data_IF_544933966476
#
_entry.id   IF_544933966476
#
_cell.length_a   1.000
_cell.length_b   1.000
_cell.length_c   1.000
_cell.angle_alpha   90.00
_cell.angle_beta   90.00
_cell.angle_gamma   90.00
#
_symmetry.space_group_name_H-M   'P 1'
#
loop_
_entity.id
_entity.type
_entity.pdbx_description
1 polymer ?
#
# COMPACT_ATOMS: atom_id res chain seq x y z
N UNK A 1 19.52 7.74 5.29
CA UNK A 1 20.53 9.00 5.33
C UNK A 1 19.77 10.30 4.68
N UNK A 2 20.13 10.99 5.13
CA UNK A 2 19.32 12.19 3.74
C UNK A 2 19.67 12.48 2.91
N UNK A 3 21.36 12.24 2.48
CA UNK A 3 22.13 11.60 1.64
C UNK A 3 21.18 11.30 -0.04
N UNK A 4 20.83 9.75 0.63
CA UNK A 4 19.84 8.80 0.08
C UNK A 4 18.68 9.26 -0.27
N UNK A 5 17.90 10.15 0.71
CA UNK A 5 16.61 10.73 0.71
C UNK A 5 17.10 11.84 -1.23
N UNK A 6 17.84 12.65 -0.73
CA UNK A 6 18.36 13.83 -1.73
C UNK A 6 18.44 12.80 -3.32
N UNK A 7 18.48 11.52 -3.64
CA UNK A 7 18.72 11.17 -4.85
C UNK A 7 17.06 10.36 -4.82
N UNK A 8 15.93 10.62 -4.35
CA UNK A 8 14.97 9.94 -4.73
C UNK A 8 14.14 11.72 -6.00
N UNK A 9 13.37 10.37 -6.68
CA UNK A 9 12.73 11.97 -8.11
C UNK A 9 11.75 11.27 -7.81
N UNK A 10 10.82 12.21 -7.31
CA UNK A 10 9.20 12.18 -6.84
C UNK A 10 8.84 12.60 -7.80
N UNK A 11 7.39 11.66 -8.68
CA UNK A 11 6.91 11.58 -9.72
C UNK A 11 5.85 12.42 -9.85
N UNK A 12 5.37 13.55 -9.24
CA UNK A 12 4.61 14.39 -8.72
C UNK A 12 4.46 15.47 -7.37
N UNK A 13 3.97 16.37 -7.51
CA UNK A 13 3.54 17.70 -6.17
C UNK A 13 3.81 16.55 -5.04
N UNK A 14 2.52 15.72 -4.87
CA UNK A 14 2.63 15.31 -3.61
C UNK A 14 3.52 14.16 -3.24
N UNK A 15 4.24 13.76 -3.76
CA UNK A 15 5.63 12.87 -3.42
C UNK A 15 6.30 13.50 -2.68
N UNK A 16 6.77 15.28 -4.21
CA UNK A 16 7.82 15.97 -3.56
C UNK A 16 7.36 16.99 -2.09
N UNK A 17 6.22 16.37 -1.65
CA UNK A 17 5.80 17.67 -0.56
C UNK A 17 6.40 16.94 0.77
N UNK A 18 5.91 15.04 0.38
CA UNK A 18 6.26 14.14 1.50
C UNK A 18 7.53 13.78 1.38
N UNK A 19 8.56 13.84 0.73
CA UNK A 19 10.18 14.32 0.69
C UNK A 19 10.54 15.09 1.36
N UNK A 20 9.99 16.68 1.12
CA UNK A 20 10.42 17.70 1.57
C UNK A 20 10.16 17.69 3.45
N UNK A 21 9.28 17.19 3.27
CA UNK A 21 8.47 16.82 5.37
C UNK A 21 9.55 16.07 5.68
N UNK A 22 10.12 14.81 4.72
CA UNK A 22 11.01 13.78 5.48
C UNK A 22 12.54 14.47 5.60
N UNK A 23 12.65 15.27 4.48
CA UNK A 23 14.22 16.16 5.01
C UNK A 23 14.13 16.96 6.08
N UNK A 24 13.23 17.87 5.92
CA UNK A 24 13.31 18.66 6.70
C UNK A 24 12.96 18.39 8.23
N UNK A 25 12.33 17.07 8.65
CA UNK A 25 12.53 16.32 9.94
C UNK A 25 14.11 15.31 10.28
N UNK A 26 14.78 15.08 8.67
CA UNK A 26 15.92 15.21 9.16
C UNK A 26 17.28 16.29 9.63
N UNK A 27 16.58 16.99 9.06
CA UNK A 27 17.94 18.36 9.54
C UNK A 27 17.41 18.98 10.60
N UNK A 28 16.56 18.74 11.34
CA UNK A 28 15.88 19.18 12.47
C UNK A 28 16.42 18.34 13.40
N UNK A 29 16.56 16.78 13.68
CA UNK A 29 17.24 15.85 14.20
C UNK A 29 18.71 15.94 14.11
N UNK A 30 19.62 16.26 12.55
CA UNK A 30 20.64 16.44 12.61
C UNK A 30 21.67 17.54 13.70
N UNK A 31 20.62 18.96 13.27
CA UNK A 31 20.89 20.30 14.13
C UNK A 31 20.55 19.94 15.14
N UNK A 32 20.21 18.96 16.31
CA UNK A 32 20.29 18.75 17.63
C UNK A 32 18.86 19.64 18.06
N UNK A 33 18.30 19.86 17.27
CA UNK A 33 16.85 20.49 17.47
C UNK A 33 16.32 20.15 18.64
N UNK A 34 15.19 21.16 19.37
CA UNK A 34 14.60 20.61 20.76
C UNK A 34 13.15 19.50 19.53
N UNK A 35 13.89 18.14 19.74
CA UNK A 35 12.94 17.33 18.91
C UNK A 35 11.98 16.37 20.26
N UNK A 36 10.84 15.92 19.48
CA UNK A 36 10.54 14.61 20.54
C UNK A 36 11.46 13.96 20.75
N UNK A 37 10.65 12.85 21.91
CA UNK A 37 12.15 12.02 22.79
C UNK A 37 12.09 10.81 21.61
N UNK A 38 11.02 10.35 21.12
CA UNK A 38 10.75 9.58 20.09
C UNK A 38 10.03 10.03 18.49
N UNK A 39 10.23 9.33 17.53
CA UNK A 39 9.62 10.28 16.54
C UNK A 39 9.59 8.92 15.53
N UNK A 40 8.64 8.99 14.65
CA UNK A 40 8.48 7.73 13.60
C UNK A 40 8.02 8.42 12.34
N UNK A 41 8.57 8.40 11.22
CA UNK A 41 8.44 8.57 9.94
C UNK A 41 7.81 7.38 9.26
N UNK A 42 6.61 7.07 8.75
CA UNK A 42 6.29 5.89 8.18
C UNK A 42 5.71 6.18 6.99
N UNK A 43 5.98 5.49 5.76
CA UNK A 43 6.15 5.41 4.63
C UNK A 43 5.35 4.22 4.52
N UNK A 44 3.90 4.41 4.57
CA UNK A 44 2.95 3.32 3.89
C UNK A 44 3.22 3.14 2.36
N UNK A 45 2.74 1.76 2.08
CA UNK A 45 2.59 1.69 0.59
C UNK A 45 1.03 1.22 0.05
N UNK A 46 0.94 0.36 -0.88
CA UNK A 46 -0.62 0.50 -1.23
C UNK A 46 -1.58 -0.38 0.07
N UNK A 47 -1.80 0.49 0.89
CA UNK A 47 -2.88 -0.33 1.82
C UNK A 47 -4.26 -0.62 1.74
N UNK A 48 -4.71 -1.80 2.08
CA UNK A 48 -5.89 -2.11 2.08
C UNK A 48 -6.55 -2.43 3.10
N UNK A 49 -7.84 -2.58 3.19
CA UNK A 49 -8.79 -3.48 4.64
C UNK A 49 -10.09 -2.81 4.80
N UNK A 50 -10.48 -3.11 5.58
CA UNK A 50 -11.94 -2.70 6.02
C UNK A 50 -11.91 -0.92 6.70
N UNK A 51 -12.94 -0.31 6.07
CA UNK A 51 -13.60 1.12 6.23
C UNK A 51 -12.71 2.40 5.50
N UNK A 52 -12.71 2.02 4.36
CA UNK A 52 -12.45 2.55 3.04
C UNK A 52 -13.84 2.87 2.26
N UNK A 53 -14.91 2.82 2.52
CA UNK A 53 -16.10 3.21 1.49
C UNK A 53 -16.51 4.53 1.71
N UNK A 54 -16.05 5.22 3.04
CA UNK A 54 -16.33 6.92 3.06
C UNK A 54 -15.09 7.23 1.75
N UNK A 55 -14.15 6.79 1.19
CA UNK A 55 -13.04 7.34 0.44
C UNK A 55 -13.22 7.26 -0.89
N UNK A 56 -14.70 7.08 -1.60
CA UNK A 56 -14.71 6.69 -2.73
C UNK A 56 -13.95 6.56 -3.64
N UNK A 57 -13.21 7.33 -4.95
CA UNK A 57 -12.36 6.78 -5.80
C UNK A 57 -11.20 6.28 -4.90
N UNK A 58 -10.86 6.77 -4.33
CA UNK A 58 -9.50 7.10 -3.29
C UNK A 58 -8.77 5.74 -2.07
N UNK A 59 -10.66 4.98 -2.19
CA UNK A 59 -10.08 3.69 -1.76
C UNK A 59 -9.26 2.95 -2.34
N UNK A 60 -9.00 1.89 -1.34
CA UNK A 60 -8.17 0.53 -2.11
C UNK A 60 -8.68 -0.36 -3.49
N UNK A 61 -7.66 -0.52 -4.08
CA UNK A 61 -8.57 -1.41 -5.23
C UNK A 61 -9.35 -2.47 -4.62
N UNK A 62 -9.15 -2.96 -3.45
CA UNK A 62 -10.06 -4.50 -2.79
C UNK A 62 -11.67 -3.51 -2.65
N UNK A 63 -11.10 -2.68 -2.37
CA UNK A 63 -12.65 -2.10 -1.98
C UNK A 63 -13.69 -1.77 -3.44
N UNK A 64 -12.72 -1.11 -4.10
CA UNK A 64 -13.84 -0.66 -5.33
C UNK A 64 -14.15 -1.91 -6.25
N UNK A 65 -12.95 -2.77 -6.20
CA UNK A 65 -13.92 -3.96 -6.89
C UNK A 65 -14.64 -4.94 -6.46
N UNK A 66 -14.47 -5.37 -5.03
CA UNK A 66 -15.56 -6.37 -4.11
C UNK A 66 -16.95 -6.02 -5.18
N UNK A 67 -17.69 -4.53 -5.00
CA UNK A 67 -18.97 -4.50 -5.33
C UNK A 67 -19.03 -4.72 -6.80
N UNK A 68 -18.45 -4.71 -7.58
CA UNK A 68 -18.86 -5.27 -9.08
C UNK A 68 -18.73 -6.66 -8.87
N UNK A 69 -17.45 -7.48 -8.02
CA UNK A 69 -17.33 -8.85 -8.41
C UNK A 69 -18.45 -9.59 -7.57
N UNK A 70 -18.81 -9.43 -6.59
CA UNK A 70 -20.04 -9.55 -5.59
C UNK A 70 -21.30 -9.90 -6.60
N UNK A 71 -21.51 -8.90 -7.58
CA UNK A 71 -22.40 -8.73 -8.65
C UNK A 71 -22.19 -10.06 -9.91
N UNK A 72 -21.32 -10.66 -9.66
CA UNK A 72 -20.71 -10.94 -10.72
C UNK A 72 -20.06 -11.06 -12.19
N UNK A 73 -19.98 -9.58 -12.18
CA UNK A 73 -19.20 -8.73 -13.39
C UNK A 73 -18.45 -8.65 -12.79
N UNK A 74 -16.99 -8.75 -14.24
CA UNK A 74 -15.85 -8.70 -14.14
C UNK A 74 -15.03 -7.46 -13.89
N UNK A 75 -14.27 -7.29 -12.89
CA UNK A 75 -13.49 -5.96 -12.82
C UNK A 75 -11.99 -5.22 -14.23
N UNK A 76 -12.92 -4.69 -14.46
CA UNK A 76 -11.70 -4.32 -15.37
C UNK A 76 -10.13 -3.45 -14.85
N UNK A 77 -8.97 -4.73 -15.23
CA UNK A 77 -7.69 -4.20 -14.91
C UNK A 77 -7.31 -3.20 -16.02
N UNK A 78 -5.96 -2.18 -15.84
CA UNK A 78 -5.42 -1.49 -16.54
C UNK A 78 -4.70 -2.54 -17.99
N UNK A 79 -4.78 -2.46 -18.47
CA UNK A 79 -3.58 -2.68 -19.71
C UNK A 79 -2.42 -2.77 -19.85
N UNK A 80 -1.21 -3.13 -19.89
CA UNK A 80 0.04 -2.31 -19.86
C UNK A 80 0.10 -1.33 -21.17
N UNK A 81 0.89 -0.39 -21.17
CA UNK A 81 1.11 0.63 -21.99
C UNK A 81 3.10 0.37 -22.29
N UNK A 82 3.34 -0.15 -22.01
CA UNK A 82 4.40 -1.04 -21.67
C UNK A 82 5.07 -2.49 -22.80
N UNK A 83 6.01 -2.67 -23.65
CA UNK A 83 5.55 -4.05 -24.13
C UNK A 83 6.51 -5.15 -23.38
N UNK A 84 7.60 -4.81 -22.38
CA UNK A 84 8.24 -5.87 -21.25
C UNK A 84 7.46 -6.21 -20.12
N UNK A 85 5.93 -5.36 -20.12
CA UNK A 85 5.25 -5.81 -18.74
C UNK A 85 3.89 -6.32 -19.38
N UNK A 86 3.24 -7.31 -19.13
CA UNK A 86 1.89 -7.88 -19.32
C UNK A 86 0.63 -7.29 -19.06
N UNK A 87 -0.73 -6.99 -19.62
CA UNK A 87 -1.85 -6.86 -18.98
C UNK A 87 -2.11 -7.28 -17.93
N UNK A 88 -2.33 -6.44 -16.67
CA UNK A 88 -2.31 -6.68 -15.34
C UNK A 88 -0.99 -7.14 -14.36
N UNK A 89 -0.11 -7.07 -15.28
CA UNK A 89 1.24 -7.84 -14.62
C UNK A 89 2.09 -6.66 -13.86
N UNK A 90 1.39 -5.25 -13.95
CA UNK A 90 1.87 -4.19 -13.12
C UNK A 90 1.91 -5.02 -11.45
N UNK A 91 2.82 -4.45 -10.81
CA UNK A 91 3.10 -4.78 -9.14
C UNK A 91 3.41 -3.74 -8.23
N UNK A 92 2.38 -4.47 -7.17
CA UNK A 92 2.35 -3.03 -5.76
C UNK A 92 3.26 -3.79 -4.61
N UNK A 93 3.69 -2.97 -3.85
CA UNK A 93 3.41 -3.89 -2.73
C UNK A 93 2.06 -3.45 -1.74
N UNK A 94 1.26 -4.56 -1.64
CA UNK A 94 0.04 -4.39 -1.21
C UNK A 94 0.02 -4.79 0.47
N UNK A 95 -0.18 -4.31 1.42
CA UNK A 95 -0.38 -3.97 2.91
C UNK A 95 -1.52 -3.92 3.36
N UNK A 96 -1.49 -5.08 4.30
CA UNK A 96 -3.33 -5.23 4.89
C UNK A 96 -2.70 -3.89 6.10
N UNK A 97 -3.98 -3.60 6.64
CA UNK A 97 -4.05 -2.32 7.16
C UNK A 97 -3.90 -2.66 9.03
N UNK A 98 -4.18 -3.47 9.77
CA UNK A 98 -4.01 -4.26 10.88
C UNK A 98 -2.45 -4.32 11.05
N UNK A 99 -1.38 -4.97 9.59
CA UNK A 99 -0.18 -4.88 9.88
C UNK A 99 0.29 -3.51 9.96
N UNK A 100 -0.16 -2.45 9.28
CA UNK A 100 0.52 -0.88 9.45
C UNK A 100 0.12 -0.66 10.94
N UNK A 101 -0.78 -0.88 11.61
CA UNK A 101 -1.43 -0.97 12.77
C UNK A 101 -0.28 -1.39 13.89
N UNK A 102 -0.24 -2.94 13.63
CA UNK A 102 0.86 -3.54 14.53
C UNK A 102 2.40 -3.12 14.31
N UNK A 103 2.74 -2.04 13.27
CA UNK A 103 3.91 -1.71 13.02
C UNK A 103 3.85 -0.20 14.50
N UNK A 104 2.34 0.43 14.21
CA UNK A 104 2.38 2.02 15.27
C UNK A 104 2.51 1.61 16.74
N UNK A 105 1.83 0.53 17.01
CA UNK A 105 1.45 -0.22 18.18
C UNK A 105 3.29 -1.03 18.43
N UNK A 106 3.79 -1.63 17.62
CA UNK A 106 5.48 -1.81 18.28
C UNK A 106 5.98 -0.38 18.52
N UNK A 107 5.92 0.29 18.10
CA UNK A 107 6.55 1.60 17.81
C UNK A 107 6.14 2.30 19.10
N UNK A 108 5.14 2.64 19.54
CA UNK A 108 4.44 3.01 20.93
C UNK A 108 4.86 2.29 22.19
N UNK A 109 5.11 1.05 21.61
CA UNK A 109 5.47 0.16 23.32
C UNK A 109 7.59 0.33 23.36
N UNK A 110 8.26 0.75 21.98
CA UNK A 110 9.47 0.80 22.06
C UNK A 110 10.22 1.92 21.75
N UNK A 111 9.93 2.95 22.68
CA UNK A 111 10.58 4.53 22.86
C UNK A 111 11.58 4.41 22.25
N UNK A 112 12.48 3.82 22.59
CA UNK A 112 14.20 4.25 21.95
C UNK A 112 13.85 4.05 20.35
N UNK A 113 12.67 3.84 19.74
CA UNK A 113 12.88 3.55 17.96
C UNK A 113 12.80 4.80 17.76
N UNK A 114 13.58 5.53 16.92
CA UNK A 114 13.21 6.59 16.39
C UNK A 114 13.70 6.34 14.68
N UNK A 115 13.14 7.16 13.55
CA UNK A 115 13.48 7.16 12.41
C UNK A 115 12.32 7.00 10.91
N UNK A 116 12.42 7.20 9.75
CA UNK A 116 11.75 6.96 8.89
C UNK A 116 11.81 5.21 8.48
N UNK A 117 10.79 4.97 8.23
CA UNK A 117 10.25 3.31 7.99
C UNK A 117 9.44 3.06 6.93
N UNK A 118 10.34 1.98 5.77
CA UNK A 118 8.85 1.49 4.95
C UNK A 118 7.94 0.88 6.21
N UNK A 119 6.80 0.74 5.48
CA UNK A 119 5.37 0.33 5.84
C UNK A 119 5.11 -0.61 4.78
N UNK A 120 5.16 -1.76 4.37
CA UNK A 120 4.24 -2.33 3.35
C UNK A 120 4.92 -4.13 3.57
N UNK A 121 4.34 -4.98 2.84
CA UNK A 121 4.64 -6.18 3.34
C UNK A 121 5.81 -6.88 2.57
N UNK A 122 6.91 -6.56 2.35
CA UNK A 122 7.59 -6.63 1.67
C UNK A 122 7.65 -7.37 -0.08
N UNK A 123 6.65 -7.79 -0.27
CA UNK A 123 6.37 -8.64 -1.78
C UNK A 123 5.62 -7.69 -2.10
N UNK A 124 6.65 -7.21 -3.51
CA UNK A 124 5.43 -6.93 -5.25
C UNK A 124 4.14 -8.24 -5.62
N UNK A 125 3.22 -7.91 -5.53
CA UNK A 125 2.20 -8.87 -5.87
C UNK A 125 2.02 -7.71 -6.80
N UNK A 126 1.18 -8.32 -8.50
CA UNK A 126 0.41 -8.25 -9.30
C UNK A 126 -0.80 -7.56 -9.16
N UNK A 127 -1.54 -6.90 -10.17
CA UNK A 127 -2.85 -6.21 -9.83
C UNK A 127 -3.95 -7.34 -10.45
N UNK A 128 -2.91 -8.74 -11.06
CA UNK A 128 -3.73 -10.33 -11.29
C UNK A 128 -3.87 -10.79 -10.27
N UNK A 129 -2.83 -10.82 -9.06
CA UNK A 129 -2.98 -11.74 -7.94
C UNK A 129 -3.66 -11.23 -7.03
N UNK A 130 -4.19 -9.69 -7.34
CA UNK A 130 -5.18 -9.02 -6.58
C UNK A 130 -6.72 -9.22 -6.58
N UNK A 131 -6.68 -9.14 -8.32
CA UNK A 131 -8.19 -9.27 -8.86
C UNK A 131 -8.55 -10.78 -8.49
N UNK A 132 -7.83 -12.13 -8.60
CA UNK A 132 -7.60 -13.16 -8.47
C UNK A 132 -8.59 -13.40 -6.70
N UNK A 133 -7.57 -12.92 -6.07
CA UNK A 133 -7.39 -13.11 -4.81
C UNK A 133 -9.10 -12.34 -4.18
N UNK A 134 -9.68 -11.18 -4.84
CA UNK A 134 -10.72 -10.74 -4.53
C UNK A 134 -12.31 -11.78 -5.06
N UNK A 135 -11.63 -12.12 -6.14
CA UNK A 135 -13.00 -12.97 -6.75
C UNK A 135 -12.94 -14.29 -5.87
N UNK A 136 -11.97 -14.99 -5.73
CA UNK A 136 -11.65 -15.74 -4.13
C UNK A 136 -12.63 -16.15 -3.28
N UNK A 137 -12.36 -14.53 -3.08
CA UNK A 137 -13.02 -14.15 -1.61
C UNK A 137 -14.55 -14.09 -1.28
N UNK A 138 -14.68 -13.55 -2.60
CA UNK A 138 -16.09 -13.40 -3.36
C UNK A 138 -17.31 -14.41 -3.69
N UNK A 139 -16.12 -15.41 -3.77
CA UNK A 139 -16.93 -17.07 -3.92
C UNK A 139 -17.37 -16.91 -5.64
N UNK A 140 -16.09 -16.08 -6.22
CA UNK A 140 -16.28 -15.86 -7.72
C UNK A 140 -15.49 -16.72 -8.61
N UNK A 141 -15.66 -16.93 -9.86
CA UNK A 141 -14.66 -17.14 -10.84
C UNK A 141 -14.04 -16.24 -11.27
N UNK A 142 -12.61 -16.12 -11.70
CA UNK A 142 -12.09 -15.03 -12.08
C UNK A 142 -11.99 -14.93 -13.72
N UNK A 143 -12.74 -13.89 -14.24
CA UNK A 143 -12.84 -13.87 -16.02
C UNK A 143 -12.01 -12.18 -15.84
N UNK A 144 -10.56 -11.78 -16.62
CA UNK A 144 -10.21 -10.81 -17.30
C UNK A 144 -10.99 -10.19 -17.46
N UNK A 145 -11.34 -9.17 -17.82
CA UNK A 145 -11.39 -8.02 -18.16
C UNK A 145 -10.66 -6.54 -18.29
N UNK A 146 -10.63 -6.00 -19.23
CA UNK A 146 -9.52 -5.22 -19.40
C UNK A 146 -9.61 -3.77 -20.39
N UNK A 147 -9.45 -2.75 -19.72
CA UNK A 147 -9.65 -1.36 -20.06
C UNK A 147 -7.94 -0.80 -19.91
N UNK A 148 -8.32 0.62 -21.41
CA UNK A 148 -6.72 1.31 -21.85
C UNK A 148 -6.39 2.01 -20.49
N UNK A 149 -5.15 2.04 -20.29
CA UNK A 149 -4.43 3.39 -19.26
C UNK A 149 -5.02 4.61 -19.87
N UNK A 150 -5.60 5.47 -18.90
CA UNK A 150 -5.44 6.76 -19.19
C UNK A 150 -4.49 7.58 -19.73
N UNK A 151 -4.30 7.98 -20.44
CA UNK A 151 -3.47 9.22 -21.02
C UNK A 151 -3.02 9.90 -19.88
N UNK A 152 -3.47 10.69 -19.13
CA UNK A 152 -3.02 11.41 -18.05
C UNK A 152 -2.30 10.47 -16.83
N UNK A 153 -2.49 9.07 -17.11
CA UNK A 153 -1.87 8.65 -16.33
C UNK A 153 -0.46 7.52 -16.74
N UNK A 154 -0.27 7.55 -17.81
CA UNK A 154 1.14 6.80 -18.63
C UNK A 154 2.23 7.29 -18.37
N UNK A 155 2.72 8.76 -18.29
CA UNK A 155 3.29 9.29 -17.83
C UNK A 155 3.75 9.06 -16.54
N UNK A 156 3.36 8.76 -15.25
CA UNK A 156 3.60 8.96 -14.04
C UNK A 156 3.17 7.58 -13.15
N UNK A 157 3.25 6.64 -14.20
CA UNK A 157 2.35 5.06 -13.88
C UNK A 157 3.31 4.49 -13.46
N UNK A 158 3.46 4.17 -12.25
CA UNK A 158 4.51 3.49 -11.57
C UNK A 158 4.29 1.43 -11.51
N UNK A 159 5.13 0.92 -12.22
CA UNK A 159 4.81 -0.60 -12.81
C UNK A 159 5.69 -1.41 -11.87
N UNK A 160 6.01 -1.09 -10.97
CA UNK A 160 6.76 -1.90 -9.76
C UNK A 160 6.67 -0.88 -8.72
N UNK A 161 5.94 -1.29 -7.42
CA UNK A 161 6.76 -0.52 -6.29
C UNK A 161 6.45 -1.82 -4.35
N UNK A 162 7.90 -2.22 -4.41
CA UNK A 162 7.91 -3.39 -3.08
C UNK A 162 8.84 -1.98 -1.55
N UNK A 163 8.17 -2.55 -0.73
CA UNK A 163 8.74 -2.06 0.63
C UNK A 163 9.85 -2.65 0.83
N UNK A 164 11.69 -1.46 0.53
CA UNK A 164 12.99 -2.52 1.38
C UNK A 164 12.28 -2.23 3.34
N UNK A 165 12.96 -3.61 3.70
CA UNK A 165 12.18 -3.45 5.49
C UNK A 165 13.24 -3.95 6.34
N UNK A 166 14.26 -3.61 5.41
CA UNK A 166 15.77 -3.98 6.36
C UNK A 166 16.01 -3.49 7.81
N UNK A 167 15.52 -1.79 7.16
CA UNK A 167 15.48 -0.54 8.80
C UNK A 167 14.91 -0.98 9.41
N UNK A 168 13.66 -1.48 9.35
CA UNK A 168 12.35 -1.88 10.08
C UNK A 168 12.64 -2.65 11.13
N UNK A 169 12.96 -3.91 10.31
CA UNK A 169 13.69 -5.43 10.74
C UNK A 169 14.81 -4.96 11.75
N UNK A 170 16.31 -4.47 11.41
CA UNK A 170 16.74 -4.07 12.29
C UNK A 170 16.76 -3.58 13.02
N UNK A 171 15.54 -2.38 13.30
CA UNK A 171 15.09 -1.71 14.82
C UNK A 171 14.56 -2.58 15.58
N UNK A 172 14.09 -4.10 15.16
CA UNK A 172 13.52 -5.06 16.31
C UNK A 172 12.03 -5.71 15.87
N UNK A 173 11.19 -4.78 14.84
CA UNK A 173 10.14 -5.61 14.14
C UNK A 173 10.05 -6.61 13.64
N UNK A 174 9.69 -7.63 14.32
CA UNK A 174 9.69 -9.34 13.09
C UNK A 174 8.68 -9.67 13.18
N UNK A 175 7.04 -9.43 13.33
CA UNK A 175 5.66 -10.05 13.39
C UNK A 175 5.94 -10.11 11.79
N UNK A 176 5.76 -11.06 11.06
CA UNK A 176 5.32 -11.52 9.72
C UNK A 176 3.76 -10.35 9.48
N UNK A 177 4.05 -9.70 7.95
CA UNK A 177 3.00 -9.20 7.15
C UNK A 177 1.80 -10.32 7.04
N UNK A 178 0.14 -9.98 7.10
CA UNK A 178 -0.30 -10.95 6.64
C UNK A 178 -0.45 -10.97 5.01
N UNK A 179 -0.68 -11.88 4.42
CA UNK A 179 -0.50 -12.65 3.01
C UNK A 179 -1.63 -11.53 2.43
N UNK A 180 -1.70 -11.07 1.11
CA UNK A 180 -2.17 -10.67 0.27
C UNK A 180 -3.87 -11.48 0.27
N UNK A 181 -4.05 -12.59 -0.26
CA UNK A 181 -5.11 -13.50 -0.12
C UNK A 181 -5.98 -14.00 1.49
N UNK A 182 -4.66 -13.68 2.74
CA UNK A 182 -5.50 -13.76 3.74
C UNK A 182 -5.87 -12.14 4.22
N UNK A 183 -5.54 -11.49 3.51
CA UNK A 183 -5.81 -9.89 4.00
C UNK A 183 -6.98 -9.40 3.00
N UNK A 184 -7.30 -9.91 1.95
CA UNK A 184 -8.19 -9.56 0.61
C UNK A 184 -9.47 -10.54 1.49
N UNK A 185 -9.21 -11.72 1.95
CA UNK A 185 -10.06 -12.63 2.43
C UNK A 185 -10.90 -12.00 3.86
N UNK A 186 -10.28 -11.74 5.07
CA UNK A 186 -10.54 -10.88 6.08
C UNK A 186 -11.42 -10.00 5.33
N UNK A 187 -10.94 -8.43 4.77
CA UNK A 187 -11.74 -7.72 4.17
C UNK A 187 -12.62 -7.66 3.65
N UNK A 188 -12.65 -8.24 3.18
CA UNK A 188 -14.09 -8.78 2.05
C UNK A 188 -15.00 -9.58 3.00
N UNK A 189 -15.06 -10.99 3.60
CA UNK A 189 -15.60 -12.18 4.42
C UNK A 189 -16.11 -11.37 5.62
N UNK A 190 -15.45 -10.47 6.48
CA UNK A 190 -15.50 -9.71 7.73
C UNK A 190 -16.25 -8.67 7.83
N UNK A 191 -15.84 -7.78 6.74
CA UNK A 191 -16.57 -6.51 6.65
C UNK A 191 -17.27 -5.83 5.42
N UNK A 192 -16.45 -6.53 4.26
CA UNK A 192 -17.34 -5.71 2.77
C UNK A 192 -18.42 -6.51 2.22
N UNK A 193 -18.96 -7.81 3.12
CA UNK A 193 -19.78 -8.71 2.74
C UNK A 193 -20.54 -8.38 4.31
N UNK A 194 -20.81 -7.99 5.07
CA UNK A 194 -21.56 -7.63 5.98
C UNK A 194 -22.48 -6.73 6.07
N UNK A 195 -23.98 -6.28 6.32
CA UNK A 195 -24.85 -5.67 6.54
C UNK A 195 -24.08 -4.06 6.91
N UNK A 196 -23.46 -3.87 8.05
CA UNK A 196 -22.89 -2.60 7.79
C UNK A 196 -21.20 -2.82 7.84
N UNK A 197 -20.66 -2.51 6.71
CA UNK A 197 -19.50 -2.97 6.27
C UNK A 197 -18.03 -1.57 6.99
N UNK A 198 -19.00 -1.42 8.07
CA UNK A 198 -17.85 -0.46 8.80
C UNK A 198 -17.70 -0.86 10.63
N UNK A 199 -18.39 -2.27 10.07
CA UNK A 199 -18.06 -3.15 11.65
C UNK A 199 -17.47 -4.58 11.64
#
# INVERSE_FOLDING_TARGET
SPEAMGKLKPLNIYGESKLAFDLFVAEQVAASAATPPQWAGLRFFNVFGPNELHKGTQASVVSQMHPIVAQGEPYPLFRSHRADVADGEQRRDFVFVDDCVGVIQWLLTHPGVSGLFNVGSGQARTFLDLAKAVHRASGRDYHPSWRDTPESLKEHYQYFTQAELTRLRRAGYTDPFTSLEDGVTITIKEFLSQPDPFR
#
